data_IF_392788016473
#
_entry.id   IF_392788016473
#
_cell.length_a   1.000
_cell.length_b   1.000
_cell.length_c   1.000
_cell.angle_alpha   90.00
_cell.angle_beta   90.00
_cell.angle_gamma   90.00
#
_symmetry.space_group_name_H-M   'P 1'
#
loop_
_entity.id
_entity.type
_entity.pdbx_description
1 polymer ?
#
# COMPACT_ATOMS: atom_id res chain seq x y z
N UNK A 1 -4.74 -6.29 1.67
CA UNK A 1 -4.00 -5.17 1.91
C UNK A 1 -3.81 -3.99 2.16
N UNK A 2 -3.24 -3.38 3.13
CA UNK A 2 -3.65 -1.86 3.29
C UNK A 2 -1.83 -1.22 3.38
N UNK A 3 -2.06 -0.27 3.34
CA UNK A 3 -0.37 0.84 3.26
C UNK A 3 -0.96 2.03 4.52
N UNK A 4 -0.39 1.85 5.46
CA UNK A 4 -0.87 2.96 6.13
C UNK A 4 -0.23 4.66 5.64
N UNK A 5 -0.27 5.79 5.50
CA UNK A 5 0.07 6.57 5.18
C UNK A 5 0.75 7.47 6.17
N UNK A 6 0.22 6.97 7.53
CA UNK A 6 1.13 7.58 8.27
C UNK A 6 1.36 6.79 9.93
N UNK A 7 2.17 6.87 10.75
CA UNK A 7 1.90 6.36 12.19
C UNK A 7 0.42 6.00 12.52
N UNK A 8 -0.06 4.73 12.38
CA UNK A 8 -1.42 3.95 13.29
C UNK A 8 -0.83 3.30 14.11
N UNK A 9 -0.42 3.85 15.48
CA UNK A 9 -0.02 2.28 16.43
C UNK A 9 -1.35 2.01 16.99
N UNK A 10 -2.62 2.06 16.80
CA UNK A 10 -4.03 2.04 17.43
C UNK A 10 -4.31 0.29 17.06
N UNK A 11 -3.45 0.60 15.47
CA UNK A 11 -3.90 -0.99 14.47
C UNK A 11 -3.29 -2.23 14.90
N UNK A 12 -2.11 -1.98 16.38
CA UNK A 12 -1.23 -2.75 16.65
C UNK A 12 -2.26 -4.26 17.26
N UNK A 13 -1.43 -5.40 16.61
CA UNK A 13 -1.72 -6.55 17.45
C UNK A 13 -3.66 -6.75 16.88
N UNK A 14 -4.37 -6.01 15.83
CA UNK A 14 -5.24 -6.35 15.35
C UNK A 14 -5.01 -6.59 13.51
N UNK A 15 -3.82 -6.23 13.55
CA UNK A 15 -3.54 -6.58 11.54
C UNK A 15 -2.29 -7.14 12.09
N UNK A 16 -2.15 -8.20 11.37
CA UNK A 16 -0.62 -8.92 11.01
C UNK A 16 0.14 -8.07 10.13
N UNK A 17 1.07 -7.72 10.44
CA UNK A 17 2.23 -6.50 9.79
C UNK A 17 3.05 -8.11 9.03
N UNK A 18 2.91 -7.58 7.49
CA UNK A 18 4.08 -8.63 7.08
C UNK A 18 5.26 -7.47 6.12
N UNK A 19 4.95 -6.32 6.39
CA UNK A 19 6.47 -5.47 5.41
C UNK A 19 6.04 -4.35 5.22
N UNK A 20 7.18 -3.65 4.82
CA UNK A 20 7.11 -2.26 4.65
C UNK A 20 7.22 -1.66 3.03
N UNK A 21 6.47 -0.20 2.93
CA UNK A 21 7.26 0.07 1.73
C UNK A 21 8.45 1.02 1.84
N UNK A 22 9.82 0.20 1.46
CA UNK A 22 10.85 0.66 1.19
C UNK A 22 11.54 1.97 0.34
N UNK A 23 10.75 2.05 -0.88
CA UNK A 23 10.64 2.93 -2.10
C UNK A 23 9.09 3.16 -2.40
N UNK A 24 8.85 4.15 -3.28
CA UNK A 24 7.46 4.99 -3.80
C UNK A 24 6.57 5.04 -3.00
N UNK A 25 7.26 5.71 -1.58
CA UNK A 25 5.94 5.91 -1.08
C UNK A 25 4.95 7.59 -1.27
N UNK A 26 6.03 8.69 -1.89
CA UNK A 26 5.07 9.48 -2.69
C UNK A 26 3.99 8.60 -3.98
N UNK A 27 4.43 7.62 -4.31
CA UNK A 27 3.13 7.37 -5.01
C UNK A 27 1.87 6.90 -4.55
N UNK A 28 2.12 6.27 -3.14
CA UNK A 28 0.78 5.55 -2.66
C UNK A 28 0.08 6.85 -1.95
N UNK A 29 1.03 8.24 -1.49
CA UNK A 29 0.33 9.34 -1.22
C UNK A 29 -0.41 10.02 -2.55
N UNK A 30 -0.49 9.59 -3.76
CA UNK A 30 -0.64 9.97 -4.71
C UNK A 30 -2.28 9.25 -5.24
N UNK A 31 -2.62 8.20 -4.75
CA UNK A 31 -3.82 7.27 -4.41
C UNK A 31 -5.13 8.11 -4.86
N UNK A 32 -5.41 7.59 -5.27
CA UNK A 32 -6.94 8.56 -5.80
C UNK A 32 -8.20 8.04 -4.05
N UNK A 33 -7.96 9.34 -3.87
CA UNK A 33 -9.04 8.91 -1.74
C UNK A 33 -10.24 8.88 -2.39
N UNK A 34 -11.00 8.05 -1.59
CA UNK A 34 -12.42 8.09 -1.52
C UNK A 34 -13.24 6.94 -0.99
N UNK A 35 -14.29 6.40 -0.34
CA UNK A 35 -14.50 5.37 0.03
C UNK A 35 -16.10 5.07 -0.57
N UNK A 36 -16.21 4.74 -2.03
CA UNK A 36 -15.42 4.47 -2.48
C UNK A 36 -15.01 5.69 -3.58
N UNK A 37 -14.25 5.65 -4.64
CA UNK A 37 -13.77 7.10 -4.94
C UNK A 37 -14.38 6.27 -6.62
N UNK A 38 -14.65 7.69 -7.11
CA UNK A 38 -15.26 7.00 -8.46
C UNK A 38 -14.60 6.01 -9.70
N UNK A 39 -13.14 7.25 -9.43
CA UNK A 39 -12.44 6.19 -10.37
C UNK A 39 -10.67 5.64 -9.52
N UNK A 40 -11.23 4.22 -8.86
CA UNK A 40 -10.01 3.42 -8.40
C UNK A 40 -8.93 3.40 -8.96
N UNK A 41 -7.43 4.02 -8.88
CA UNK A 41 -5.89 3.52 -9.07
C UNK A 41 -6.41 2.07 -8.99
N UNK A 42 -5.36 1.40 -9.94
CA UNK A 42 -5.41 -0.30 -10.09
C UNK A 42 -3.63 -0.56 -10.00
N UNK A 43 -3.96 -1.63 -9.46
CA UNK A 43 -1.96 -2.62 -9.16
C UNK A 43 -2.16 -2.75 -10.96
N UNK A 44 -1.18 -2.63 -12.25
CA UNK A 44 -1.44 -3.30 -13.11
C UNK A 44 -0.23 -3.96 -13.37
N UNK A 45 0.80 -4.36 -12.34
CA UNK A 45 1.72 -5.51 -12.95
C UNK A 45 2.11 -5.29 -11.08
N UNK A 46 2.42 -6.73 -10.58
CA UNK A 46 2.97 -7.19 -9.25
C UNK A 46 4.11 -8.29 -9.40
N UNK A 47 5.33 -8.09 -8.84
CA UNK A 47 6.64 -9.08 -9.34
C UNK A 47 6.93 -9.11 -8.10
N UNK A 48 7.58 -10.77 -7.70
CA UNK A 48 8.56 -10.59 -6.68
C UNK A 48 9.93 -10.39 -7.14
N UNK A 49 10.82 -9.69 -6.65
CA UNK A 49 12.28 -9.55 -7.14
C UNK A 49 12.74 -10.43 -7.71
N UNK A 50 12.90 -11.44 -6.87
CA UNK A 50 13.15 -13.32 -7.44
C UNK A 50 12.79 -13.57 -8.97
N UNK A 51 11.39 -12.98 -9.58
CA UNK A 51 10.95 -13.58 -10.31
C UNK A 51 11.22 -12.92 -11.53
N UNK A 52 11.99 -11.62 -11.76
CA UNK A 52 12.36 -10.64 -12.71
C UNK A 52 13.49 -10.48 -13.37
N UNK A 53 14.07 -12.60 -13.12
CA UNK A 53 15.38 -12.90 -13.70
C UNK A 53 15.15 -12.63 -15.61
#
# INVERSE_FOLDING_TARGET
>A
FFINFKDNHFLNRQYTVYGRVISGMDHVDKITKGEPPANPDRMITVRVAADVA
#
